data_IF_218003544271
#
_entry.id   IF_218003544271
#
_cell.length_a   1.000
_cell.length_b   1.000
_cell.length_c   1.000
_cell.angle_alpha   90.00
_cell.angle_beta   90.00
_cell.angle_gamma   90.00
#
_symmetry.space_group_name_H-M   'P 1'
#
loop_
_entity.id
_entity.type
_entity.pdbx_description
1 polymer ?
#
# COMPACT_ATOMS: atom_id res chain seq x y z
N UNK A 1 28.80 -16.48 9.26
CA UNK A 1 28.94 -17.50 9.47
C UNK A 1 27.60 -18.58 9.29
N UNK A 2 26.28 -17.58 9.80
CA UNK A 2 24.83 -17.88 9.35
C UNK A 2 24.48 -16.89 8.10
N UNK A 3 25.06 -15.91 7.24
CA UNK A 3 24.72 -15.73 5.93
C UNK A 3 25.08 -16.70 5.28
N UNK A 4 25.90 -17.62 5.23
CA UNK A 4 26.44 -18.55 4.55
C UNK A 4 25.38 -19.64 4.09
N UNK A 5 24.79 -19.96 5.58
CA UNK A 5 24.09 -20.66 5.67
C UNK A 5 22.97 -20.93 4.83
N UNK A 6 22.26 -19.75 4.90
CA UNK A 6 21.17 -19.19 4.20
C UNK A 6 21.11 -19.50 2.43
N UNK A 7 21.90 -18.66 2.26
CA UNK A 7 22.14 -19.80 0.69
C UNK A 7 22.65 -20.73 0.19
N UNK A 8 23.03 -21.61 1.24
CA UNK A 8 22.77 -23.09 1.07
C UNK A 8 21.82 -23.86 1.27
N UNK A 9 20.75 -23.48 1.99
CA UNK A 9 19.23 -24.17 1.97
C UNK A 9 18.80 -23.63 0.52
N UNK A 10 18.77 -22.49 0.28
CA UNK A 10 18.25 -22.07 -0.87
C UNK A 10 18.40 -22.51 -2.49
N UNK A 11 19.95 -23.05 -1.94
CA UNK A 11 20.14 -23.85 -3.45
C UNK A 11 20.03 -24.93 -3.43
N UNK A 12 19.71 -26.11 -2.41
CA UNK A 12 19.61 -27.55 -2.37
C UNK A 12 18.17 -28.42 -2.76
N UNK A 13 17.41 -27.48 -2.76
CA UNK A 13 15.88 -27.59 -2.81
C UNK A 13 15.22 -27.47 -4.40
N UNK A 14 15.91 -27.13 -5.61
CA UNK A 14 16.13 -27.16 -6.07
C UNK A 14 15.87 -28.44 -7.18
N UNK A 15 15.10 -29.35 -7.39
CA UNK A 15 14.23 -29.32 -8.21
C UNK A 15 12.99 -30.26 -7.90
N UNK A 16 12.22 -29.98 -6.45
CA UNK A 16 10.87 -31.07 -6.29
C UNK A 16 9.88 -30.43 -5.68
N UNK A 17 9.46 -28.72 -5.61
CA UNK A 17 8.19 -28.38 -4.89
C UNK A 17 6.79 -27.60 -5.91
N UNK A 18 5.70 -28.35 -5.57
CA UNK A 18 4.70 -28.10 -6.23
C UNK A 18 3.46 -27.70 -5.46
N UNK A 19 4.49 -26.62 -3.98
CA UNK A 19 3.03 -25.92 -3.53
C UNK A 19 3.36 -24.48 -2.76
N UNK A 20 2.82 -23.92 -2.55
CA UNK A 20 2.97 -22.54 -2.21
C UNK A 20 3.24 -21.82 -0.76
N UNK A 21 3.43 -22.59 -0.34
CA UNK A 21 3.99 -22.13 1.01
C UNK A 21 5.37 -23.40 1.37
N UNK A 22 6.52 -22.44 2.07
CA UNK A 22 8.01 -23.07 2.58
C UNK A 22 8.06 -22.60 4.09
N UNK A 23 8.43 -24.22 5.35
CA UNK A 23 8.87 -23.86 6.16
C UNK A 23 10.54 -23.89 6.21
N UNK A 24 11.18 -23.17 7.09
CA UNK A 24 12.20 -23.24 7.46
C UNK A 24 12.63 -23.53 8.93
N UNK A 25 13.38 -24.71 9.04
CA UNK A 25 13.38 -24.90 10.56
C UNK A 25 14.88 -24.41 10.80
N UNK A 26 15.06 -23.03 11.85
CA UNK A 26 16.10 -22.76 12.10
C UNK A 26 15.98 -23.17 14.25
N UNK A 27 16.86 -23.70 14.42
CA UNK A 27 17.14 -24.75 15.52
C UNK A 27 15.98 -24.23 16.94
N UNK A 28 15.15 -24.81 17.58
CA UNK A 28 13.96 -25.29 18.47
C UNK A 28 13.44 -23.37 18.15
N UNK A 29 11.98 -23.66 17.65
CA UNK A 29 11.21 -23.19 17.99
C UNK A 29 11.02 -22.05 16.96
N UNK A 30 12.01 -21.34 15.90
CA UNK A 30 11.81 -20.48 14.91
C UNK A 30 10.99 -20.95 13.18
N UNK A 31 9.67 -20.90 13.10
CA UNK A 31 9.34 -21.54 11.97
C UNK A 31 9.00 -20.25 11.15
N UNK A 32 9.71 -20.15 9.86
CA UNK A 32 9.41 -19.00 8.99
C UNK A 32 8.64 -19.36 8.23
N UNK A 33 7.25 -18.77 7.79
CA UNK A 33 6.44 -19.47 6.61
C UNK A 33 6.54 -18.11 5.21
N UNK A 34 7.48 -18.51 4.61
CA UNK A 34 7.69 -18.10 3.56
C UNK A 34 6.93 -18.07 2.47
N UNK A 35 5.88 -17.16 2.20
CA UNK A 35 4.87 -16.93 1.28
C UNK A 35 5.74 -16.15 -0.34
N UNK A 36 5.53 -16.96 -1.24
CA UNK A 36 6.26 -16.73 -2.18
C UNK A 36 5.18 -15.07 -2.81
N UNK A 37 6.00 -14.20 -2.99
CA UNK A 37 5.40 -13.00 -4.18
C UNK A 37 5.13 -13.52 -5.60
N UNK A 38 4.61 -12.95 -6.38
CA UNK A 38 3.71 -13.26 -7.79
C UNK A 38 5.23 -13.25 -8.74
N UNK A 39 6.13 -12.03 -8.84
CA UNK A 39 7.19 -12.24 -9.38
C UNK A 39 8.72 -13.06 -8.39
N UNK A 40 8.12 -13.65 -7.47
CA UNK A 40 9.21 -15.03 -7.21
C UNK A 40 8.71 -16.18 -8.54
N UNK A 41 7.32 -16.71 -9.02
CA UNK A 41 6.75 -17.44 -9.34
C UNK A 41 6.79 -17.10 -11.04
N UNK A 42 7.37 -15.46 -11.68
CA UNK A 42 6.80 -15.58 -13.08
C UNK A 42 7.95 -14.23 -13.32
N UNK A 43 8.18 -14.53 -14.34
CA UNK A 43 9.30 -13.49 -14.67
C UNK A 43 8.35 -12.27 -15.67
N UNK A 44 7.36 -12.16 -15.83
CA UNK A 44 6.53 -11.34 -16.33
C UNK A 44 5.23 -11.76 -15.65
N UNK A 45 3.91 -10.75 -15.71
CA UNK A 45 2.11 -10.72 -15.48
C UNK A 45 2.06 -11.88 -16.50
N UNK A 46 1.45 -12.60 -15.67
CA UNK A 46 0.25 -14.15 -15.94
C UNK A 46 -0.64 -13.71 -16.13
N UNK A 47 -0.67 -12.89 -17.53
CA UNK A 47 -2.27 -12.84 -17.91
C UNK A 47 -3.27 -13.88 -17.92
N UNK A 48 -3.08 -14.87 -18.19
CA UNK A 48 -3.77 -16.02 -18.26
C UNK A 48 -4.52 -16.69 -16.81
N UNK A 49 -3.58 -16.70 -15.77
CA UNK A 49 -3.84 -16.53 -14.46
C UNK A 49 -4.46 -15.29 -13.29
N UNK A 50 -3.98 -14.60 -14.01
CA UNK A 50 -4.65 -12.88 -12.89
C UNK A 50 -5.49 -12.31 -14.14
N UNK A 51 -7.04 -12.42 -13.61
CA UNK A 51 -8.11 -11.18 -14.37
C UNK A 51 -8.38 -10.42 -13.55
N UNK A 52 -7.56 -10.15 -12.24
CA UNK A 52 -7.96 -9.04 -11.21
C UNK A 52 -6.95 -8.05 -10.61
N UNK A 53 -6.48 -6.67 -10.90
CA UNK A 53 -5.61 -6.18 -9.96
C UNK A 53 -6.08 -4.83 -9.01
N UNK A 54 -5.52 -5.05 -8.19
CA UNK A 54 -6.06 -4.31 -6.99
C UNK A 54 -4.44 -3.50 -6.91
N UNK A 55 -4.59 -2.20 -6.84
CA UNK A 55 -3.36 -1.48 -6.16
C UNK A 55 -3.91 -0.12 -5.04
N UNK A 56 -2.76 -0.41 -4.49
CA UNK A 56 -2.45 0.77 -3.75
C UNK A 56 -2.85 2.32 -4.40
N UNK A 57 -2.70 3.03 -3.55
CA UNK A 57 -2.64 4.48 -4.04
C UNK A 57 -1.56 5.14 -3.87
N UNK A 58 -1.46 5.67 -2.48
CA UNK A 58 -0.36 5.96 -1.23
C UNK A 58 1.11 5.53 -2.31
N UNK A 59 1.80 6.32 -2.60
CA UNK A 59 3.47 5.50 -3.38
C UNK A 59 3.38 5.05 -4.53
N UNK A 60 2.40 4.28 -4.75
CA UNK A 60 1.88 3.63 -6.46
C UNK A 60 1.30 4.28 -6.93
N UNK A 61 0.30 4.96 -7.45
CA UNK A 61 -0.52 5.44 -8.13
C UNK A 61 -0.60 7.11 -7.74
N UNK A 62 -0.22 7.50 -6.40
CA UNK A 62 0.00 9.20 -6.34
C UNK A 62 1.60 9.18 -5.28
N UNK A 63 2.16 10.20 -5.50
CA UNK A 63 3.74 10.02 -4.59
C UNK A 63 3.00 10.84 -3.38
N UNK A 64 3.64 9.69 -2.46
CA UNK A 64 3.09 10.42 -1.04
C UNK A 64 4.45 10.17 -0.09
N UNK A 65 5.35 11.67 0.16
CA UNK A 65 6.50 12.05 1.11
C UNK A 65 6.07 12.84 1.54
N UNK A 66 6.19 12.56 2.98
CA UNK A 66 6.12 13.48 4.35
C UNK A 66 7.49 14.25 4.18
N UNK A 67 8.73 14.49 4.30
CA UNK A 67 9.58 15.20 3.70
C UNK A 67 9.17 16.76 2.70
N UNK A 68 8.77 16.24 1.68
CA UNK A 68 8.22 16.81 0.32
C UNK A 68 7.14 17.63 0.73
N UNK A 69 5.88 16.85 1.17
CA UNK A 69 5.02 17.73 1.84
C UNK A 69 5.00 18.41 3.13
N UNK A 70 6.14 18.40 4.04
CA UNK A 70 6.61 19.04 4.98
C UNK A 70 7.22 20.65 4.50
N UNK A 71 8.13 20.24 3.51
CA UNK A 71 8.79 21.23 2.65
C UNK A 71 8.08 22.06 1.84
N UNK A 72 7.11 21.99 1.06
CA UNK A 72 5.73 22.54 0.66
C UNK A 72 5.01 23.21 1.37
N UNK A 73 4.14 22.54 2.18
CA UNK A 73 3.29 22.87 2.86
C UNK A 73 3.67 24.39 4.20
N UNK A 74 4.77 23.74 4.69
CA UNK A 74 5.38 24.50 5.69
C UNK A 74 7.12 25.01 5.68
N UNK A 75 7.43 26.01 4.76
CA UNK A 75 8.53 25.92 4.19
C UNK A 75 9.54 27.04 5.19
N UNK A 76 8.73 27.54 5.63
CA UNK A 76 9.08 28.82 7.11
C UNK A 76 9.88 28.08 8.53
N UNK A 77 9.70 27.11 8.36
CA UNK A 77 10.07 26.43 9.54
C UNK A 77 10.54 24.82 9.42
N UNK A 78 11.64 24.78 8.62
CA UNK A 78 12.62 23.48 8.49
C UNK A 78 12.64 23.19 9.95
N UNK A 79 12.84 23.70 10.62
CA UNK A 79 13.24 23.10 12.05
C UNK A 79 12.49 22.42 12.58
N UNK A 80 11.22 22.46 12.35
CA UNK A 80 10.07 22.00 13.03
C UNK A 80 9.72 20.32 12.36
N UNK A 81 10.17 20.02 11.00
CA UNK A 81 9.61 19.07 10.31
C UNK A 81 10.17 17.49 10.68
N UNK A 82 10.61 17.22 11.52
CA UNK A 82 11.26 16.07 12.34
C UNK A 82 10.12 15.53 13.05
N UNK A 83 9.82 17.13 13.84
CA UNK A 83 8.81 16.93 15.01
C UNK A 83 7.52 16.96 14.31
N UNK A 84 7.40 17.84 13.12
CA UNK A 84 5.47 17.38 12.76
C UNK A 84 5.68 16.41 11.93
N UNK A 85 6.79 15.88 11.49
CA UNK A 85 6.35 14.52 10.61
C UNK A 85 6.03 13.22 11.78
N UNK A 86 7.02 13.06 12.97
CA UNK A 86 6.67 12.49 14.18
C UNK A 86 4.97 12.46 14.50
N UNK A 87 4.41 13.56 14.95
CA UNK A 87 3.45 14.27 15.69
C UNK A 87 2.26 13.62 14.50
N UNK A 88 1.82 14.13 13.57
CA UNK A 88 1.08 13.81 12.40
C UNK A 88 1.22 12.83 11.74
N UNK A 89 2.35 12.31 10.81
CA UNK A 89 2.02 11.14 10.16
C UNK A 89 2.54 10.07 10.44
N UNK A 90 3.30 9.90 11.53
CA UNK A 90 3.64 8.44 12.30
C UNK A 90 3.01 8.53 13.36
N UNK A 91 1.88 9.66 13.97
CA UNK A 91 1.13 9.00 15.00
C UNK A 91 -0.02 8.15 14.64
N UNK A 92 -0.43 7.86 15.69
CA UNK A 92 -1.70 6.44 15.74
C UNK A 92 -3.38 7.48 14.76
N UNK A 93 -2.88 8.89 15.35
CA UNK A 93 -4.12 10.15 15.18
C UNK A 93 -4.36 10.19 13.67
N UNK A 94 -3.40 10.16 12.70
CA UNK A 94 -3.25 9.61 11.23
C UNK A 94 -3.92 8.53 10.99
N UNK A 95 -3.25 7.14 11.65
CA UNK A 95 -4.10 5.88 11.21
C UNK A 95 -5.59 6.40 11.73
N UNK A 96 -5.76 7.24 12.49
CA UNK A 96 -7.35 7.06 13.23
C UNK A 96 -8.00 7.78 11.76
N UNK A 97 -7.88 8.75 11.20
CA UNK A 97 -8.71 9.66 10.36
C UNK A 97 -8.46 8.60 9.11
N UNK A 98 -7.41 8.45 8.81
CA UNK A 98 -7.35 7.16 7.24
C UNK A 98 -8.12 5.80 7.54
N UNK A 99 -8.49 5.49 9.07
CA UNK A 99 -9.71 4.45 9.17
C UNK A 99 -11.21 5.28 9.16
N UNK A 100 -11.01 6.61 9.10
CA UNK A 100 -12.06 7.52 9.77
C UNK A 100 -13.01 7.15 11.16
N UNK A 101 -12.21 7.27 11.96
CA UNK A 101 -12.32 6.78 13.72
C UNK A 101 -12.91 8.20 14.08
N UNK A 102 -12.29 9.43 13.91
CA UNK A 102 -12.11 10.32 14.32
C UNK A 102 -12.40 11.38 13.44
N UNK A 103 -12.81 12.50 13.45
CA UNK A 103 -12.79 13.56 12.87
C UNK A 103 -11.47 14.59 12.80
N UNK A 104 -11.28 15.35 12.07
CA UNK A 104 -9.86 16.20 11.57
C UNK A 104 -9.83 17.09 13.05
N UNK A 105 -11.13 17.72 13.48
CA UNK A 105 -10.66 18.88 15.04
C UNK A 105 -10.35 17.60 16.11
N UNK A 106 -11.09 16.37 16.23
CA UNK A 106 -10.25 15.69 16.85
C UNK A 106 -8.96 15.56 17.28
N UNK A 107 -8.40 14.72 15.68
CA UNK A 107 -7.09 14.15 15.39
C UNK A 107 -6.15 15.61 15.52
N UNK A 108 -6.86 16.79 15.45
CA UNK A 108 -5.81 18.20 15.34
C UNK A 108 -5.73 18.20 17.27
N UNK A 109 -6.41 18.35 17.43
CA UNK A 109 -6.54 18.20 19.28
C UNK A 109 -5.47 17.58 19.70
N UNK A 110 -5.99 16.01 19.52
CA UNK A 110 -5.05 15.60 20.08
C UNK A 110 -3.63 15.33 19.76
N UNK A 111 -2.95 15.70 18.57
CA UNK A 111 -1.47 15.79 18.04
C UNK A 111 -1.02 17.22 18.75
N UNK A 112 -2.42 18.06 18.88
CA UNK A 112 -1.31 19.57 19.43
C UNK A 112 -1.79 19.60 21.23
N UNK A 113 -2.22 18.09 21.74
CA UNK A 113 -2.49 18.33 23.33
C UNK A 113 -1.34 18.39 24.00
N UNK A 114 0.07 18.68 23.69
CA UNK A 114 0.96 18.29 24.18
C UNK A 114 1.94 19.45 23.88
N UNK A 115 2.13 20.71 22.87
CA UNK A 115 2.45 21.40 22.46
C UNK A 115 1.32 22.04 21.70
N UNK A 116 0.40 22.90 22.30
CA UNK A 116 -0.53 23.76 21.59
C UNK A 116 0.25 24.50 20.73
N UNK A 117 1.57 25.45 20.87
CA UNK A 117 1.86 26.11 19.80
C UNK A 117 1.90 25.30 18.31
N UNK A 118 2.08 23.95 18.11
CA UNK A 118 2.24 23.50 17.07
C UNK A 118 0.92 23.27 16.38
N UNK A 119 0.07 23.50 17.04
CA UNK A 119 -1.61 23.39 16.31
C UNK A 119 -1.49 24.25 14.73
N UNK A 120 -0.91 25.17 15.12
CA UNK A 120 -1.32 25.81 13.42
C UNK A 120 -0.42 25.12 12.14
N UNK A 121 0.51 24.00 12.73
CA UNK A 121 0.89 24.11 11.91
C UNK A 121 0.50 22.30 11.30
N UNK A 122 0.01 22.02 12.31
CA UNK A 122 -0.65 20.55 12.52
C UNK A 122 -2.20 20.52 11.21
N UNK A 123 -3.12 21.75 11.73
CA UNK A 123 -4.23 21.52 11.13
C UNK A 123 -3.81 22.12 9.42
N UNK A 124 -3.07 23.06 9.23
CA UNK A 124 -2.03 23.40 7.53
C UNK A 124 -2.30 21.62 7.36
N UNK A 125 -1.66 21.13 7.65
CA UNK A 125 -0.86 19.75 7.14
C UNK A 125 -2.01 19.04 6.77
N UNK A 126 -2.97 18.98 8.17
CA UNK A 126 -3.99 18.08 7.46
C UNK A 126 -5.17 18.36 6.71
N UNK A 127 -5.26 19.88 6.66
CA UNK A 127 -5.86 20.77 5.25
C UNK A 127 -5.34 20.38 3.86
N UNK A 128 -4.09 20.76 3.93
CA UNK A 128 -3.12 21.26 2.53
C UNK A 128 -2.31 19.95 1.78
N UNK A 129 -2.24 18.66 2.27
CA UNK A 129 -1.32 17.62 1.76
C UNK A 129 -2.53 16.97 0.92
N UNK A 130 -3.50 17.34 0.47
CA UNK A 130 -4.37 16.62 -0.53
C UNK A 130 -4.44 16.28 -1.43
N UNK A 131 -3.22 17.61 -2.61
CA UNK A 131 -2.53 17.79 -3.42
C UNK A 131 -1.30 16.70 -4.17
N UNK A 132 -1.60 15.38 -4.21
CA UNK A 132 -0.52 14.51 -4.61
C UNK A 132 -0.08 14.40 -5.56
N UNK A 133 0.88 14.65 -6.53
CA UNK A 133 1.52 14.28 -7.48
C UNK A 133 1.86 12.81 -8.04
N UNK A 134 0.63 12.64 -9.49
CA UNK A 134 0.71 11.56 -10.10
C UNK A 134 2.04 10.69 -9.90
N UNK A 135 2.24 9.72 -10.02
CA UNK A 135 3.37 8.68 -9.86
C UNK A 135 3.61 8.18 -11.61
N UNK A 136 3.66 8.44 -13.01
CA UNK A 136 4.06 7.99 -13.72
C UNK A 136 3.74 6.04 -14.02
N UNK A 137 4.81 5.44 -13.38
CA UNK A 137 4.76 4.37 -13.15
C UNK A 137 4.05 3.61 -13.60
N UNK A 138 3.21 3.51 -12.43
CA UNK A 138 2.18 2.97 -11.41
C UNK A 138 0.69 3.61 -12.44
N UNK A 139 0.70 4.66 -12.94
CA UNK A 139 -0.15 5.43 -14.02
C UNK A 139 -0.06 4.35 -15.42
N UNK A 140 0.75 4.62 -15.76
CA UNK A 140 1.20 3.27 -16.90
C UNK A 140 1.07 2.09 -16.78
N UNK A 141 1.16 1.63 -15.72
CA UNK A 141 0.87 -0.02 -15.22
C UNK A 141 -0.55 -0.04 -15.36
N UNK A 142 -1.18 0.98 -15.02
CA UNK A 142 -2.92 0.80 -14.67
C UNK A 142 -3.50 0.97 -16.25
N UNK A 143 -2.78 1.29 -16.59
CA UNK A 143 -3.47 1.35 -18.55
C UNK A 143 -2.87 0.34 -19.10
N UNK A 144 -1.56 -0.25 -19.23
CA UNK A 144 -1.34 -1.53 -19.34
C UNK A 144 -2.43 -2.39 -18.82
N UNK A 145 -2.76 -2.46 -17.78
CA UNK A 145 -3.97 -3.32 -17.40
C UNK A 145 -5.42 -3.15 -17.77
N UNK A 146 -5.99 -1.75 -17.73
CA UNK A 146 -7.06 -1.52 -18.60
C UNK A 146 -6.96 -2.14 -19.99
N UNK A 147 -6.46 -2.15 -20.87
CA UNK A 147 -5.85 -2.55 -22.12
C UNK A 147 -5.71 -3.87 -22.02
N UNK A 148 -5.22 -4.62 -21.36
CA UNK A 148 -5.57 -6.31 -21.20
C UNK A 148 -6.83 -7.04 -20.76
N UNK A 149 -7.23 -5.78 -20.18
CA UNK A 149 -9.07 -5.97 -20.28
C UNK A 149 -9.15 -6.93 -18.61
N UNK A 150 -7.77 -6.97 -17.78
CA UNK A 150 -8.25 -7.20 -16.37
C UNK A 150 -9.40 -6.01 -15.39
N UNK A 151 -10.05 -7.06 -14.67
CA UNK A 151 -10.56 -5.92 -13.52
C UNK A 151 -9.42 -5.19 -12.85
N UNK A 152 -10.03 -3.98 -12.70
CA UNK A 152 -9.07 -2.77 -11.32
C UNK A 152 -9.85 -2.55 -10.58
N UNK A 153 -9.09 -2.97 -9.51
CA UNK A 153 -9.81 -1.99 -8.14
C UNK A 153 -8.65 -1.06 -7.44
N UNK A 154 -9.23 -0.39 -6.41
CA UNK A 154 -8.23 0.48 -5.41
C UNK A 154 -8.58 -0.19 -4.30
N UNK A 155 -7.07 -0.45 -3.21
CA UNK A 155 -7.59 -0.65 -1.70
C UNK A 155 -6.63 0.52 -1.02
N UNK A 156 -7.00 1.23 -0.37
CA UNK A 156 -6.09 2.26 0.11
C UNK A 156 -6.14 2.79 1.46
N UNK A 157 -5.51 3.36 2.01
CA UNK A 157 -5.68 3.47 3.63
C UNK A 157 -5.74 5.73 3.43
N UNK A 158 -6.87 5.65 3.57
CA UNK A 158 -7.35 7.30 2.75
C UNK A 158 -8.31 7.59 3.35
N UNK A 159 -8.30 8.77 4.04
CA UNK A 159 -9.83 9.10 4.32
C UNK A 159 -10.88 9.60 2.82
N UNK A 160 -11.81 9.82 3.47
CA UNK A 160 -13.05 9.35 2.34
C UNK A 160 -12.97 10.61 1.16
N UNK A 161 -12.96 11.89 2.60
CA UNK A 161 -13.23 12.95 2.21
C UNK A 161 -11.89 13.12 0.54
N UNK A 162 -10.62 13.23 1.06
CA UNK A 162 -9.51 13.94 0.59
C UNK A 162 -9.16 12.70 -0.47
N UNK A 163 -9.71 11.55 -0.17
CA UNK A 163 -9.98 10.57 -1.98
C UNK A 163 -10.83 10.70 -2.94
N UNK A 164 -11.83 11.47 -2.57
CA UNK A 164 -12.88 11.74 -3.26
C UNK A 164 -12.57 13.08 -4.17
N UNK A 165 -11.57 14.12 -3.94
CA UNK A 165 -10.86 15.31 -3.95
C UNK A 165 -9.84 14.36 -4.87
N UNK A 166 -8.75 13.36 -4.68
CA UNK A 166 -7.93 13.14 -5.35
C UNK A 166 -8.28 12.44 -6.90
N UNK A 167 -9.36 11.62 -6.65
CA UNK A 167 -10.33 11.31 -7.63
C UNK A 167 -10.98 12.17 -8.74
N UNK A 168 -11.01 13.72 -7.98
CA UNK A 168 -11.30 14.66 -9.16
C UNK A 168 -10.06 15.46 -9.62
N UNK A 169 -9.19 15.49 -9.34
CA UNK A 169 -8.02 15.79 -9.89
C UNK A 169 -7.47 14.92 -10.79
N UNK A 170 -7.24 13.48 -10.72
CA UNK A 170 -6.91 12.66 -11.36
C UNK A 170 -7.63 11.91 -12.43
N UNK A 171 -7.80 12.20 -13.74
CA UNK A 171 -8.55 11.01 -14.60
C UNK A 171 -8.37 9.88 -14.50
N UNK A 172 -6.76 9.87 -14.33
CA UNK A 172 -7.05 7.89 -14.10
C UNK A 172 -7.73 7.20 -13.60
N UNK A 173 -8.26 7.93 -12.27
CA UNK A 173 -9.04 7.32 -11.59
C UNK A 173 -10.38 6.90 -12.12
N UNK A 174 -11.12 6.99 -13.27
CA UNK A 174 -12.11 6.80 -14.01
C UNK A 174 -11.88 5.11 -14.45
N UNK A 175 -10.65 5.06 -14.74
CA UNK A 175 -10.06 3.26 -14.71
C UNK A 175 -10.97 2.65 -14.28
N UNK A 176 -10.69 2.48 -12.77
CA UNK A 176 -10.86 1.91 -12.16
C UNK A 176 -12.34 1.06 -12.38
N UNK A 177 -13.02 -0.24 -11.69
CA UNK A 177 -14.13 -0.54 -11.63
C UNK A 177 -14.75 -0.55 -10.17
N UNK A 178 -13.54 -0.39 -9.39
CA UNK A 178 -14.56 0.17 -8.12
C UNK A 178 -13.10 0.50 -6.96
N UNK A 179 -13.75 0.97 -5.75
CA UNK A 179 -12.63 1.83 -4.87
C UNK A 179 -12.63 0.74 -3.59
N UNK A 180 -12.06 0.81 -2.87
CA UNK A 180 -12.09 0.17 -1.65
C UNK A 180 -11.44 1.50 -0.40
N UNK A 181 -11.73 1.64 0.30
CA UNK A 181 -11.35 3.15 1.14
C UNK A 181 -11.52 2.86 2.38
N UNK A 182 -10.52 3.25 3.20
CA UNK A 182 -10.82 3.04 4.47
C UNK A 182 -11.18 3.76 5.46
N UNK A 183 -11.34 4.71 5.09
CA UNK A 183 -11.78 5.78 6.01
C UNK A 183 -13.59 5.92 5.65
N UNK A 184 -14.29 5.41 4.35
CA UNK A 184 -15.53 4.71 4.21
C UNK A 184 -15.96 3.61 5.12
N UNK A 185 -14.69 2.35 5.12
CA UNK A 185 -15.14 1.03 5.95
C UNK A 185 -14.40 1.02 7.13
N UNK A 186 -14.58 1.84 7.72
CA UNK A 186 -13.84 1.72 9.17
C UNK A 186 -12.80 0.73 9.66
N UNK A 187 -12.14 0.08 8.50
CA UNK A 187 -11.26 -0.20 8.73
C UNK A 187 -9.70 -0.20 8.05
N UNK A 188 -8.92 -0.69 8.36
CA UNK A 188 -7.50 0.00 7.00
C UNK A 188 -6.47 -1.20 7.07
N UNK A 189 -5.44 -1.23 6.56
CA UNK A 189 -4.14 -1.98 5.99
C UNK A 189 -3.27 -1.79 7.42
N UNK A 190 -2.36 -3.16 7.38
CA UNK A 190 -1.97 -3.95 6.80
C UNK A 190 -3.68 -5.14 7.78
N UNK A 191 -4.84 -4.77 8.48
CA UNK A 191 -5.68 -5.57 9.22
C UNK A 191 -6.63 -6.25 8.17
N UNK A 192 -6.58 -7.83 8.38
CA UNK A 192 -6.82 -8.89 7.54
C UNK A 192 -8.67 -8.40 7.18
N UNK A 193 -9.44 -7.70 7.89
CA UNK A 193 -10.54 -7.50 7.55
C UNK A 193 -11.20 -6.54 6.55
N UNK A 194 -10.18 -5.94 6.15
CA UNK A 194 -10.29 -4.80 4.79
C UNK A 194 -9.65 -5.58 3.45
N UNK A 195 -8.85 -6.39 3.93
CA UNK A 195 -9.01 -7.32 2.38
C UNK A 195 -10.04 -8.47 2.53
N UNK A 196 -10.61 -9.02 3.34
CA UNK A 196 -11.78 -9.90 3.18
C UNK A 196 -13.12 -8.92 2.83
N UNK A 197 -12.46 -7.96 2.98
CA UNK A 197 -14.27 -7.32 2.45
C UNK A 197 -13.94 -7.03 0.84
N UNK A 198 -12.62 -6.37 0.92
CA UNK A 198 -12.46 -6.37 -0.66
C UNK A 198 -12.95 -7.66 -1.25
N UNK A 199 -12.61 -8.88 -0.88
CA UNK A 199 -12.69 -10.11 -1.85
C UNK A 199 -14.41 -10.03 -1.53
N UNK A 200 -15.00 -10.17 -0.44
CA UNK A 200 -16.71 -10.94 -0.62
C UNK A 200 -16.93 -9.20 -1.41
N UNK A 201 -16.74 -8.10 -1.35
CA UNK A 201 -17.59 -6.80 -2.09
C UNK A 201 -17.49 -6.95 -3.19
N UNK A 202 -16.49 -7.48 -4.20
CA UNK A 202 -16.19 -7.21 -5.52
C UNK A 202 -16.23 -8.87 -5.78
N UNK A 203 -16.49 -9.76 -5.04
CA UNK A 203 -16.54 -11.20 -5.63
C UNK A 203 -15.22 -11.80 -6.25
N UNK A 204 -14.26 -11.28 -5.63
CA UNK A 204 -12.70 -12.01 -6.19
C UNK A 204 -12.59 -13.10 -6.20
N UNK A 205 -11.68 -13.89 -6.77
CA UNK A 205 -11.22 -14.94 -6.78
C UNK A 205 -9.76 -14.51 -6.13
N UNK A 206 -9.24 -14.81 -5.02
CA UNK A 206 -8.43 -14.34 -4.11
C UNK A 206 -6.97 -14.84 -4.85
N UNK A 207 -6.71 -16.37 -5.58
CA UNK A 207 -5.67 -17.00 -6.53
C UNK A 207 -5.30 -16.26 -7.74
N UNK A 208 -6.65 -16.03 -8.29
CA UNK A 208 -6.95 -14.87 -9.68
C UNK A 208 -6.45 -13.11 -9.77
N UNK A 209 -6.34 -12.58 -7.99
CA UNK A 209 -6.39 -11.23 -7.82
C UNK A 209 -4.81 -11.12 -7.40
N UNK A 210 -4.48 -10.02 -7.82
CA UNK A 210 -2.96 -9.57 -7.57
C UNK A 210 -3.05 -8.28 -6.67
N UNK A 211 -2.37 -8.01 -5.86
CA UNK A 211 -2.48 -7.11 -4.75
C UNK A 211 -1.02 -6.22 -5.25
N UNK A 212 -1.27 -5.23 -5.32
CA UNK A 212 0.27 -4.31 -5.44
C UNK A 212 0.07 -2.71 -4.43
N UNK A 213 1.23 -3.11 -3.54
CA UNK A 213 1.58 -2.01 -2.55
C UNK A 213 2.77 -1.99 -2.18
N UNK A 214 3.18 -1.11 -1.92
CA UNK A 214 5.20 -0.30 -1.08
C UNK A 214 5.17 -0.75 0.14
N UNK A 215 4.20 -0.99 0.77
CA UNK A 215 4.75 -1.62 2.19
C UNK A 215 4.78 -3.40 2.08
N UNK A 216 5.55 -3.51 2.70
CA UNK A 216 6.02 -5.05 2.80
C UNK A 216 4.66 -5.77 3.86
N UNK A 217 4.28 -5.19 4.96
CA UNK A 217 3.23 -5.49 5.94
C UNK A 217 1.97 -5.87 5.06
N UNK A 218 1.63 -4.72 4.32
CA UNK A 218 0.24 -4.66 3.54
C UNK A 218 0.32 -5.93 2.42
N UNK A 219 1.71 -6.10 1.88
CA UNK A 219 2.13 -7.55 0.93
C UNK A 219 1.66 -8.81 1.40
N UNK A 220 2.06 -9.15 2.83
CA UNK A 220 2.11 -10.28 3.98
C UNK A 220 0.44 -10.35 3.78
N UNK A 221 -0.34 -9.37 4.41
CA UNK A 221 -1.55 -9.53 4.86
C UNK A 221 -2.74 -9.61 4.00
N UNK A 222 -2.43 -9.59 2.95
CA UNK A 222 -2.75 -9.74 1.47
C UNK A 222 -2.45 -10.90 1.43
N UNK A 223 -1.60 -12.05 1.07
CA UNK A 223 -0.92 -13.01 1.02
C UNK A 223 -1.74 -14.16 1.89
N UNK A 224 -1.57 -13.41 3.38
CA UNK A 224 -2.71 -14.25 4.40
C UNK A 224 -3.89 -14.74 4.03
N UNK A 225 -4.49 -13.48 3.52
CA UNK A 225 -5.62 -13.54 2.63
C UNK A 225 -5.86 -14.13 1.77
N UNK A 226 -5.19 -14.85 1.10
CA UNK A 226 -5.14 -15.61 -0.46
C UNK A 226 -5.25 -15.34 -1.68
N UNK A 227 -4.26 -13.77 -1.45
CA UNK A 227 -4.42 -13.02 -2.90
C UNK A 227 -2.96 -13.19 -3.40
N UNK A 228 -2.74 -13.02 -4.31
CA UNK A 228 -1.47 -13.21 -5.17
C UNK A 228 -1.27 -11.59 -4.61
N UNK A 229 0.45 -11.58 -4.59
CA UNK A 229 1.05 -10.09 -3.95
C UNK A 229 2.23 -10.06 -4.70
N UNK A 230 2.03 -8.34 -5.16
CA UNK A 230 3.54 -7.93 -5.69
C UNK A 230 4.28 -6.52 -5.05
N UNK A 231 4.99 -6.55 -4.31
CA UNK A 231 5.74 -5.63 -3.51
C UNK A 231 6.50 -4.56 -4.44
N UNK A 232 5.97 -3.28 -4.26
CA UNK A 232 6.54 -2.35 -5.36
C UNK A 232 7.80 -1.56 -4.50
N UNK A 233 8.83 -1.90 -4.76
CA UNK A 233 10.12 -1.16 -3.57
C UNK A 233 11.03 -0.77 -4.78
N UNK A 234 10.91 -0.97 -5.85
CA UNK A 234 12.18 0.19 -6.43
C UNK A 234 11.26 0.86 -7.91
N UNK A 235 11.43 1.50 -8.04
CA UNK A 235 11.23 2.15 -9.45
C UNK A 235 11.78 1.07 -10.58
N UNK A 236 10.78 1.58 -11.69
CA UNK A 236 10.97 0.47 -12.84
C UNK A 236 10.49 -0.91 -13.16
N UNK A 237 10.23 -1.93 -11.63
CA UNK A 237 9.92 -2.57 -11.38
C UNK A 237 8.02 -3.21 -11.87
N UNK A 238 7.19 -2.11 -11.72
CA UNK A 238 5.93 -2.49 -12.56
C UNK A 238 6.23 -2.45 -13.99
N UNK A 239 7.11 -1.47 -14.60
CA UNK A 239 7.04 -1.96 -16.24
C UNK A 239 7.51 -2.91 -16.58
N UNK A 240 8.87 -3.27 -15.72
CA UNK A 240 9.33 -4.30 -15.77
C UNK A 240 8.36 -5.66 -16.14
N UNK A 241 7.60 -5.74 -15.04
CA UNK A 241 6.74 -7.22 -14.92
C UNK A 241 5.48 -7.17 -15.58
N UNK A 242 4.87 -5.95 -16.02
CA UNK A 242 3.42 -5.69 -16.66
C UNK A 242 3.65 -5.23 -18.48
N UNK A 243 4.55 -4.97 -18.29
CA UNK A 243 4.99 -4.33 -20.08
C UNK A 243 5.14 -5.41 -20.91
N UNK A 244 5.75 -7.01 -20.79
CA UNK A 244 6.08 -8.06 -21.20
C UNK A 244 4.63 -8.78 -21.79
#
# INVERSE_FOLDING_TARGET
MLEFLLVHVLYTISPILKSETFYVMINVEVIFVIRLMIDDKYDAMPWDAIDTVVFDVGNVLLSWKAPELLARIIPERPDLHDELAERVFRSPYWSMRDRGSATVEEVIGAMSLRKPELEPYIRRLLTEWIDLPAMPEGVETLKICKKRGVKLYALTNYADKEFAYACEQHDFFQLFDGFLVSGREHTIKPGLDIYRLLISRFQLDPERTLFIDDSLMNIEAALECGLQALHYNKDGKLLEFFAK
#
